data_IF_255854016625
#
_entry.id   IF_255854016625
#
_cell.length_a   1.000
_cell.length_b   1.000
_cell.length_c   1.000
_cell.angle_alpha   90.00
_cell.angle_beta   90.00
_cell.angle_gamma   90.00
#
_symmetry.space_group_name_H-M   'P 1'
#
loop_
_entity.id
_entity.type
_entity.pdbx_description
1 polymer ?
#
# COMPACT_ATOMS: atom_id res chain seq x y z
N UNK A 1 -56.16 61.38 8.09
CA UNK A 1 -56.46 59.94 7.76
C UNK A 1 -56.34 60.23 6.66
N UNK A 2 -55.49 58.94 5.66
CA UNK A 2 -55.21 57.27 5.66
C UNK A 2 -54.11 57.39 4.88
N UNK A 3 -53.47 56.07 5.92
CA UNK A 3 -52.86 55.08 5.30
C UNK A 3 -52.35 54.87 3.63
N UNK A 4 -51.09 54.62 3.40
CA UNK A 4 -50.49 53.27 2.76
C UNK A 4 -49.24 53.49 2.16
N UNK A 5 -47.90 53.33 3.22
CA UNK A 5 -47.69 52.27 3.09
C UNK A 5 -46.55 51.28 2.27
N UNK A 6 -45.33 51.09 2.99
CA UNK A 6 -44.53 50.27 2.34
C UNK A 6 -44.05 49.92 1.27
N UNK A 7 -43.01 50.24 0.17
CA UNK A 7 -42.66 50.03 -0.93
C UNK A 7 -41.62 48.80 -0.31
N UNK A 8 -41.98 47.68 -0.01
CA UNK A 8 -40.41 46.87 0.63
C UNK A 8 -39.67 46.84 -0.06
N UNK A 9 -38.20 47.35 -0.19
CA UNK A 9 -36.85 46.71 -0.45
C UNK A 9 -37.03 44.84 -0.12
N UNK A 10 -37.53 44.44 -1.36
CA UNK A 10 -36.99 43.15 -1.08
C UNK A 10 -35.63 42.86 -1.86
N UNK A 11 -34.31 43.55 -0.65
CA UNK A 11 -33.20 42.86 -0.45
C UNK A 11 -33.20 41.57 -0.13
N UNK A 12 -33.26 40.32 -1.22
CA UNK A 12 -32.52 39.47 -1.08
C UNK A 12 -31.26 38.90 -1.16
N UNK A 13 -30.47 39.22 0.18
CA UNK A 13 -29.30 38.85 0.38
C UNK A 13 -29.24 37.48 0.13
N UNK A 14 -28.37 36.77 -0.84
CA UNK A 14 -27.92 35.50 -0.86
C UNK A 14 -26.65 35.62 -0.10
N UNK A 15 -26.62 35.41 1.03
CA UNK A 15 -25.37 35.01 2.12
C UNK A 15 -24.61 33.61 1.35
N UNK A 16 -23.73 33.78 0.53
CA UNK A 16 -22.87 33.26 -0.45
C UNK A 16 -22.29 32.26 1.23
N UNK A 17 -22.74 32.34 2.06
CA UNK A 17 -21.71 31.34 3.11
C UNK A 17 -20.89 29.78 2.59
N UNK A 18 -19.81 30.45 2.51
CA UNK A 18 -18.79 29.57 1.82
C UNK A 18 -18.39 29.13 3.29
N UNK A 19 -18.57 28.00 3.80
CA UNK A 19 -18.44 27.55 5.25
C UNK A 19 -17.27 26.82 4.68
N UNK A 20 -15.51 27.42 4.57
CA UNK A 20 -14.60 26.85 4.52
C UNK A 20 -14.22 25.60 5.28
N UNK A 21 -14.14 24.47 4.49
CA UNK A 21 -14.18 23.19 4.90
C UNK A 21 -12.37 23.40 4.85
N UNK A 22 -11.87 23.70 5.85
CA UNK A 22 -10.68 23.14 6.16
C UNK A 22 -10.05 21.90 6.08
N UNK A 23 -9.77 21.45 4.99
CA UNK A 23 -9.26 19.96 4.72
C UNK A 23 -7.94 19.84 5.48
N UNK A 24 -7.84 19.09 6.64
CA UNK A 24 -6.53 18.46 7.01
C UNK A 24 -6.24 17.49 6.91
N UNK A 25 -5.35 17.58 5.24
CA UNK A 25 -4.58 17.31 4.96
C UNK A 25 -3.82 16.64 5.85
N UNK A 26 -3.75 15.66 6.40
CA UNK A 26 -2.77 14.95 6.94
C UNK A 26 -1.67 13.87 6.49
N UNK A 27 -0.26 14.68 5.94
CA UNK A 27 0.28 13.70 5.34
C UNK A 27 0.24 12.23 5.78
N UNK A 28 -0.20 11.37 4.38
CA UNK A 28 -0.31 10.08 4.85
C UNK A 28 1.31 9.41 5.52
N UNK A 29 1.27 9.22 6.80
CA UNK A 29 2.05 8.61 7.21
C UNK A 29 3.01 7.18 6.58
N UNK A 30 4.13 7.37 6.01
CA UNK A 30 4.88 6.45 5.59
C UNK A 30 4.85 4.92 6.74
N UNK A 31 4.02 4.39 6.35
CA UNK A 31 3.71 2.85 6.98
C UNK A 31 4.43 1.71 6.77
N UNK A 32 5.61 1.80 7.42
CA UNK A 32 6.78 0.32 7.01
C UNK A 32 6.01 -0.78 7.55
N UNK A 33 5.66 -1.90 6.60
CA UNK A 33 5.00 -3.38 6.57
C UNK A 33 5.97 -4.66 7.04
N UNK A 34 5.75 -4.98 8.13
CA UNK A 34 6.54 -6.14 8.50
C UNK A 34 6.27 -7.65 7.14
N UNK A 35 6.87 -8.12 6.21
CA UNK A 35 6.57 -8.79 5.39
C UNK A 35 7.39 -10.37 5.95
N UNK A 36 6.85 -11.38 6.13
CA UNK A 36 6.72 -12.69 6.37
C UNK A 36 7.27 -13.31 5.30
N UNK A 37 8.52 -14.10 4.84
CA UNK A 37 8.61 -14.95 3.75
C UNK A 37 8.23 -16.72 4.60
N UNK A 38 7.24 -17.16 4.08
CA UNK A 38 7.27 -18.55 4.61
C UNK A 38 6.87 -19.60 2.81
N UNK A 39 6.89 -20.55 3.55
CA UNK A 39 7.24 -21.82 2.20
C UNK A 39 8.20 -21.56 1.18
N UNK A 40 9.00 -20.96 1.50
CA UNK A 40 10.49 -21.20 0.33
C UNK A 40 11.23 -22.05 0.80
N UNK A 41 11.35 -22.58 -0.53
CA UNK A 41 11.86 -24.38 -0.65
C UNK A 41 12.78 -23.79 -1.98
N UNK A 42 13.74 -24.25 -1.75
CA UNK A 42 14.80 -24.09 -3.28
C UNK A 42 15.40 -25.49 -3.38
N UNK A 43 15.43 -25.66 -4.72
CA UNK A 43 15.88 -26.65 -5.52
C UNK A 43 16.49 -28.01 -4.79
N UNK A 44 16.98 -27.82 -4.30
CA UNK A 44 18.33 -28.42 -3.65
C UNK A 44 17.98 -28.89 -2.19
N UNK A 45 16.45 -28.81 -1.53
CA UNK A 45 15.84 -29.28 -0.74
C UNK A 45 16.18 -27.92 0.25
N UNK A 46 16.54 -27.30 0.49
CA UNK A 46 17.15 -26.01 1.23
C UNK A 46 15.99 -25.46 1.67
N UNK A 47 15.73 -24.38 3.08
CA UNK A 47 14.67 -23.67 2.90
C UNK A 47 14.75 -22.46 3.74
N UNK A 48 14.33 -21.21 3.18
CA UNK A 48 14.57 -19.63 3.99
C UNK A 48 13.00 -19.21 4.58
N UNK A 49 13.40 -18.59 6.32
CA UNK A 49 12.35 -18.22 6.66
C UNK A 49 12.43 -16.78 7.27
N UNK A 50 11.83 -16.13 7.66
CA UNK A 50 12.12 -15.05 8.12
C UNK A 50 11.13 -13.68 7.30
N UNK A 51 11.71 -12.24 8.51
CA UNK A 51 10.94 -11.48 8.13
C UNK A 51 12.24 -10.34 7.46
N UNK A 52 11.01 -8.96 6.67
CA UNK A 52 11.99 -7.44 6.98
C UNK A 52 10.74 -6.40 6.78
N UNK A 53 10.72 -5.58 7.46
CA UNK A 53 9.74 -4.32 7.33
C UNK A 53 10.54 -3.78 5.68
N UNK A 54 9.35 -3.08 5.30
CA UNK A 54 9.41 -2.33 4.15
C UNK A 54 8.27 -1.28 3.86
N UNK A 55 8.75 -0.12 3.56
CA UNK A 55 7.57 1.07 3.49
C UNK A 55 8.21 1.54 2.10
N UNK A 56 6.97 1.60 1.44
CA UNK A 56 6.45 1.67 -0.06
C UNK A 56 6.51 3.36 -0.48
N UNK A 57 6.72 3.99 0.22
CA UNK A 57 6.45 5.59 -0.05
C UNK A 57 7.87 5.97 0.09
N UNK A 58 9.07 5.37 0.85
CA UNK A 58 10.82 5.72 0.53
C UNK A 58 11.27 4.74 0.11
N UNK A 59 10.66 3.85 -0.39
CA UNK A 59 11.15 2.34 -1.26
C UNK A 59 12.27 2.15 -0.33
N UNK A 60 12.07 1.93 1.06
CA UNK A 60 13.13 1.80 1.68
C UNK A 60 12.78 0.24 2.66
N UNK A 61 13.60 -0.55 2.01
CA UNK A 61 13.69 -1.64 4.03
C UNK A 61 14.67 -2.22 4.93
N UNK A 62 14.12 -2.52 5.86
CA UNK A 62 14.87 -2.23 7.61
C UNK A 62 14.66 -3.38 8.28
N UNK A 63 14.88 -3.72 9.44
CA UNK A 63 14.56 -4.97 10.39
C UNK A 63 14.84 -6.18 9.68
N UNK A 64 15.93 -6.89 8.62
CA UNK A 64 15.58 -8.16 8.27
C UNK A 64 16.36 -8.97 8.85
N UNK A 65 15.36 -9.97 9.24
CA UNK A 65 16.02 -11.07 10.01
C UNK A 65 15.69 -12.53 9.00
N UNK A 66 16.59 -13.47 8.36
CA UNK A 66 15.99 -13.68 7.03
C UNK A 66 17.12 -15.14 7.32
N UNK A 67 16.62 -16.04 7.45
CA UNK A 67 17.61 -17.40 8.11
C UNK A 67 17.51 -18.27 6.92
N UNK A 68 17.95 -18.81 6.31
CA UNK A 68 18.60 -19.97 5.54
C UNK A 68 18.81 -20.95 6.02
N UNK A 69 17.95 -22.20 5.93
CA UNK A 69 18.43 -23.44 6.94
C UNK A 69 19.50 -24.62 5.79
N UNK A 70 20.01 -24.95 6.36
CA UNK A 70 21.15 -25.79 5.87
C UNK A 70 22.17 -24.87 4.37
N UNK A 71 22.70 -24.06 4.48
CA UNK A 71 23.28 -23.54 3.24
C UNK A 71 24.38 -24.07 2.96
N UNK A 72 23.77 -24.78 1.41
CA UNK A 72 24.71 -25.58 0.80
C UNK A 72 25.59 -24.86 0.03
N UNK A 73 26.90 -25.07 0.05
CA UNK A 73 27.78 -23.80 -0.70
C UNK A 73 27.19 -23.56 -2.27
N UNK A 74 26.92 -22.31 -2.33
CA UNK A 74 26.73 -21.84 -4.02
C UNK A 74 26.96 -23.22 -5.21
N UNK A 75 26.09 -23.54 -5.26
CA UNK A 75 26.27 -24.43 -6.82
C UNK A 75 27.97 -25.84 -6.63
N UNK A 76 27.17 -26.00 -5.36
CA UNK A 76 28.45 -26.91 -5.45
C UNK A 76 29.89 -26.82 -5.10
N UNK A 77 30.21 -25.66 -5.88
CA UNK A 77 31.56 -24.75 -5.60
C UNK A 77 31.87 -24.58 -4.22
N UNK A 78 33.25 -25.17 -3.87
CA UNK A 78 33.50 -25.33 -2.59
C UNK A 78 34.36 -24.14 -2.35
N UNK A 79 33.52 -23.45 -1.44
CA UNK A 79 34.16 -21.79 -0.98
C UNK A 79 33.20 -20.36 -0.97
N UNK A 80 32.22 -20.94 -1.61
CA UNK A 80 31.20 -20.25 -1.43
C UNK A 80 29.62 -20.81 -0.45
N UNK A 81 30.35 -19.89 1.04
CA UNK A 81 28.80 -20.62 1.88
C UNK A 81 27.51 -19.08 2.26
N UNK A 82 26.47 -19.22 1.92
CA UNK A 82 25.55 -18.39 2.50
C UNK A 82 26.23 -18.20 3.75
N UNK A 83 25.70 -16.81 4.41
CA UNK A 83 25.89 -16.28 5.57
C UNK A 83 24.52 -17.29 6.27
N UNK A 84 24.10 -18.09 7.48
CA UNK A 84 23.08 -18.27 7.75
C UNK A 84 21.56 -17.67 8.57
N UNK A 85 22.14 -16.58 8.62
CA UNK A 85 21.67 -15.41 8.85
C UNK A 85 21.99 -13.63 8.19
N UNK A 86 20.59 -13.45 7.25
CA UNK A 86 21.19 -12.06 6.54
C UNK A 86 20.03 -10.80 7.80
N UNK A 87 20.78 -9.58 7.27
CA UNK A 87 20.59 -8.63 8.69
C UNK A 87 20.52 -7.31 7.79
N UNK A 88 20.03 -6.30 8.04
CA UNK A 88 20.47 -4.67 7.44
C UNK A 88 21.57 -4.41 6.70
N UNK A 89 22.71 -4.89 7.33
CA UNK A 89 23.92 -4.78 6.65
C UNK A 89 24.55 -5.08 5.44
N UNK A 90 23.45 -6.01 5.52
CA UNK A 90 23.31 -7.02 3.86
C UNK A 90 22.89 -6.63 2.87
N UNK A 91 21.71 -5.59 2.54
CA UNK A 91 21.06 -5.17 1.34
C UNK A 91 22.07 -4.29 0.60
N UNK A 92 22.62 -4.85 -0.11
CA UNK A 92 23.11 -4.56 -1.53
C UNK A 92 22.02 -3.92 -2.36
N UNK A 93 20.97 -4.54 -2.76
CA UNK A 93 19.73 -3.25 -3.46
C UNK A 93 18.79 -3.95 -3.40
N UNK A 94 18.06 -3.02 -3.24
CA UNK A 94 16.10 -3.33 -2.96
C UNK A 94 15.37 -1.93 -3.62
N UNK A 95 14.31 -2.69 -4.13
CA UNK A 95 13.52 -1.59 -4.63
C UNK A 95 11.56 -2.42 -4.46
N UNK A 96 10.65 -2.09 -4.75
CA UNK A 96 9.48 -2.74 -4.49
C UNK A 96 9.43 -3.95 -5.24
N UNK A 97 9.92 -4.34 -6.03
CA UNK A 97 10.15 -5.63 -6.96
C UNK A 97 11.15 -6.66 -6.39
N UNK A 98 12.42 -6.14 -5.73
CA UNK A 98 13.24 -6.87 -5.24
C UNK A 98 13.68 -6.61 -4.00
N UNK A 99 14.62 -7.38 -3.69
CA UNK A 99 15.05 -7.84 -2.60
C UNK A 99 16.84 -8.57 -2.56
N UNK A 100 17.59 -7.86 -2.75
CA UNK A 100 19.00 -8.40 -3.05
C UNK A 100 20.15 -8.02 -1.56
N UNK A 101 20.19 -9.24 -1.04
CA UNK A 101 21.09 -9.53 0.13
C UNK A 101 22.61 -10.42 -0.04
N UNK A 102 23.52 -9.93 0.46
CA UNK A 102 24.77 -10.16 0.85
C UNK A 102 26.00 -9.78 0.32
N UNK A 103 26.94 -10.38 0.80
CA UNK A 103 28.69 -9.64 0.62
C UNK A 103 28.89 -10.42 -1.02
N UNK A 104 29.71 -9.47 -2.06
CA UNK A 104 30.67 -9.82 -2.95
C UNK A 104 29.78 -10.20 -4.17
N UNK A 105 29.56 -11.71 -3.78
CA UNK A 105 29.54 -12.51 -4.94
C UNK A 105 28.69 -13.74 -4.17
N UNK A 106 27.82 -13.50 -3.35
CA UNK A 106 26.82 -14.77 -2.37
C UNK A 106 25.86 -14.15 -2.00
N UNK A 107 24.99 -13.29 -3.44
CA UNK A 107 23.53 -12.79 -3.21
C UNK A 107 22.05 -13.39 -2.91
N UNK A 108 21.64 -13.30 -1.84
CA UNK A 108 20.38 -13.51 -1.70
C UNK A 108 19.18 -12.82 -2.46
N UNK A 109 18.82 -13.22 -4.06
CA UNK A 109 18.09 -12.19 -4.43
C UNK A 109 16.48 -12.62 -4.23
N UNK A 110 15.84 -11.68 -3.85
CA UNK A 110 14.46 -12.01 -4.26
C UNK A 110 13.80 -11.09 -5.44
N UNK A 111 12.75 -11.91 -6.31
CA UNK A 111 11.98 -10.73 -6.99
C UNK A 111 10.46 -11.70 -6.76
N UNK A 112 9.71 -10.15 -6.39
CA UNK A 112 8.44 -10.64 -6.29
C UNK A 112 7.04 -10.56 -7.43
N UNK A 113 6.46 -11.28 -7.40
CA UNK A 113 5.52 -11.43 -8.58
C UNK A 113 4.60 -10.05 -9.03
N UNK A 114 4.69 -9.38 -7.29
CA UNK A 114 4.02 -7.64 -7.79
C UNK A 114 4.67 -7.15 -6.92
N UNK A 115 5.18 -5.66 -6.91
CA UNK A 115 5.33 -4.81 -6.17
C UNK A 115 4.96 -4.82 -4.83
N UNK A 116 5.66 -4.80 -3.65
CA UNK A 116 5.20 -4.44 -2.36
C UNK A 116 4.78 -3.30 -2.15
N UNK A 117 3.34 -2.87 -1.24
CA UNK A 117 2.71 -2.09 -1.54
C UNK A 117 2.26 -1.61 0.40
N UNK A 118 2.41 -0.52 0.75
CA UNK A 118 1.65 -0.19 1.91
C UNK A 118 0.05 -0.98 2.71
N UNK A 119 -0.60 -1.79 1.31
CA UNK A 119 -1.29 -2.41 1.23
C UNK A 119 -1.49 -3.77 1.73
N UNK A 120 0.05 -4.06 1.82
CA UNK A 120 0.24 -6.08 2.24
C UNK A 120 -0.57 -6.55 1.08
N UNK A 121 -0.45 -7.59 1.77
CA UNK A 121 -1.16 -9.13 1.04
C UNK A 121 -0.44 -10.76 0.75
N UNK A 122 -0.53 -10.94 0.14
CA UNK A 122 0.31 -11.74 -0.09
C UNK A 122 0.67 -12.16 -1.91
N UNK A 123 2.21 -12.46 -1.86
CA UNK A 123 3.00 -11.89 -3.00
C UNK A 123 3.50 -13.34 -3.27
N UNK A 124 3.83 -14.10 -4.46
CA UNK A 124 4.65 -14.82 -5.41
C UNK A 124 6.13 -14.44 -5.16
N UNK A 125 6.80 -15.27 -5.17
CA UNK A 125 8.11 -14.71 -5.50
C UNK A 125 8.70 -15.83 -6.69
N UNK A 126 9.46 -15.18 -7.64
CA UNK A 126 9.56 -15.51 -9.66
C UNK A 126 10.86 -16.07 -9.35
N UNK A 127 11.51 -15.64 -8.46
CA UNK A 127 13.04 -16.60 -8.45
C UNK A 127 13.52 -15.53 -7.39
N UNK A 128 14.49 -16.50 -6.85
CA UNK A 128 15.78 -15.72 -5.67
C UNK A 128 17.48 -16.78 -6.70
N UNK A 129 18.23 -16.11 -6.83
CA UNK A 129 19.28 -15.96 -7.18
C UNK A 129 20.23 -15.94 -6.72
N UNK A 130 21.98 -17.01 -6.78
CA UNK A 130 23.07 -17.31 -6.00
C UNK A 130 24.35 -16.89 -6.77
N UNK A 131 25.34 -15.86 -6.87
CA UNK A 131 26.41 -15.81 -7.31
C UNK A 131 26.06 -14.56 -8.63
N UNK A 132 27.37 -14.05 -9.05
CA UNK A 132 27.07 -12.58 -10.32
C UNK A 132 26.97 -13.03 -11.21
N UNK A 133 27.07 -14.18 -11.91
CA UNK A 133 27.45 -14.65 -13.11
C UNK A 133 26.34 -15.62 -13.87
N UNK A 134 25.59 -16.20 -13.65
CA UNK A 134 24.39 -16.60 -14.47
C UNK A 134 24.36 -18.04 -14.74
N UNK A 135 25.71 -19.29 -13.82
CA UNK A 135 25.95 -20.47 -13.70
C UNK A 135 24.97 -21.27 -12.90
N UNK A 136 24.33 -20.90 -11.92
CA UNK A 136 23.31 -21.17 -11.15
C UNK A 136 22.44 -21.31 -10.36
N UNK A 137 21.03 -21.19 -11.31
CA UNK A 137 19.51 -20.62 -10.62
C UNK A 137 18.92 -21.79 -9.72
N UNK A 138 19.08 -21.50 -8.53
CA UNK A 138 18.37 -21.88 -7.65
C UNK A 138 16.81 -21.26 -7.43
N UNK A 139 15.83 -21.80 -8.32
CA UNK A 139 14.87 -21.35 -8.36
C UNK A 139 13.71 -22.10 -6.80
N UNK A 140 13.14 -20.93 -6.73
CA UNK A 140 12.30 -21.09 -5.28
C UNK A 140 10.76 -20.90 -5.81
N UNK A 141 10.28 -21.72 -5.16
CA UNK A 141 8.42 -21.22 -5.06
C UNK A 141 8.48 -20.71 -3.43
N UNK A 142 8.09 -19.63 -3.31
CA UNK A 142 7.14 -19.13 -2.02
C UNK A 142 6.55 -18.02 -2.08
N UNK A 143 5.96 -17.84 -1.33
CA UNK A 143 4.92 -16.92 -0.92
C UNK A 143 5.72 -15.88 0.65
N UNK A 144 5.46 -14.67 -0.10
CA UNK A 144 5.82 -13.44 1.03
C UNK A 144 4.08 -12.70 1.42
N UNK A 145 3.81 -12.56 2.44
CA UNK A 145 2.73 -11.91 3.51
C UNK A 145 3.11 -10.70 4.09
N UNK A 146 2.03 -10.02 4.39
CA UNK A 146 1.66 -8.32 5.36
C UNK A 146 0.35 -8.28 5.33
N UNK A 147 0.26 -8.52 6.43
CA UNK A 147 -0.91 -7.70 6.56
C UNK A 147 -1.09 -6.03 6.68
N UNK A 148 -1.66 -5.90 5.42
CA UNK A 148 -2.31 -4.08 5.22
C UNK A 148 -2.84 -3.15 6.60
N UNK A 149 -2.27 -2.16 6.75
CA UNK A 149 -2.69 -0.97 8.17
C UNK A 149 -3.97 -0.92 7.02
N UNK A 150 -4.94 -0.55 7.68
CA UNK A 150 -6.60 0.01 7.02
C UNK A 150 -6.20 1.16 6.84
N UNK A 151 -6.38 1.92 5.67
CA UNK A 151 -6.18 3.51 5.82
C UNK A 151 -7.34 4.07 6.30
N UNK A 152 -6.81 5.16 7.39
CA UNK A 152 -7.87 5.33 7.88
C UNK A 152 -9.01 6.44 6.63
N UNK A 153 -9.66 6.24 6.61
CA UNK A 153 -10.74 6.45 5.46
C UNK A 153 -10.84 8.61 5.71
N UNK A 154 -10.63 9.06 4.51
CA UNK A 154 -9.93 10.61 5.02
C UNK A 154 -11.44 11.38 5.50
N UNK A 155 -11.41 12.39 6.61
CA UNK A 155 -12.05 13.04 7.28
C UNK A 155 -13.04 13.74 6.28
N UNK A 156 -13.81 13.17 5.46
CA UNK A 156 -14.12 13.70 4.11
C UNK A 156 -15.08 13.24 3.65
N UNK A 157 -14.98 11.57 3.28
CA UNK A 157 -15.79 11.03 2.66
C UNK A 157 -17.03 10.86 2.78
N UNK A 158 -17.35 9.84 4.33
CA UNK A 158 -18.51 10.46 4.88
C UNK A 158 -19.56 11.75 4.74
N UNK A 159 -18.56 12.62 5.04
CA UNK A 159 -19.38 14.17 5.17
C UNK A 159 -19.89 14.41 3.60
N UNK A 160 -19.19 13.81 2.64
CA UNK A 160 -19.45 13.90 0.75
C UNK A 160 -20.34 13.34 0.67
N UNK A 161 -20.68 11.80 1.12
CA UNK A 161 -21.64 10.83 0.95
C UNK A 161 -23.38 11.75 1.57
N UNK A 162 -22.89 12.31 2.84
CA UNK A 162 -24.20 12.65 3.72
C UNK A 162 -24.55 14.10 3.00
N UNK A 163 -23.67 14.68 2.00
CA UNK A 163 -24.04 15.75 1.81
C UNK A 163 -24.63 15.51 0.71
N UNK A 164 -24.32 14.83 -0.07
CA UNK A 164 -24.73 14.45 -1.24
C UNK A 164 -26.07 13.59 -1.04
N UNK A 165 -26.17 12.88 -0.08
CA UNK A 165 -27.85 12.57 -0.23
C UNK A 165 -28.75 13.08 0.44
N UNK A 166 -28.55 14.28 1.29
CA UNK A 166 -29.01 15.44 1.25
C UNK A 166 -29.39 15.88 0.38
N UNK A 167 -28.63 16.36 -0.91
CA UNK A 167 -29.02 17.17 -2.13
C UNK A 167 -29.80 16.60 -3.07
N UNK A 168 -29.62 14.88 -2.71
CA UNK A 168 -30.45 14.39 -3.32
C UNK A 168 -32.02 14.11 -2.99
N UNK A 169 -32.35 14.06 -1.77
CA UNK A 169 -33.31 14.01 -1.41
C UNK A 169 -33.61 15.29 -1.08
N UNK A 170 -33.54 16.67 -1.27
CA UNK A 170 -34.49 18.09 -1.78
C UNK A 170 -34.42 17.98 -3.05
N UNK A 171 -33.67 17.39 -4.21
CA UNK A 171 -34.48 17.79 -5.70
C UNK A 171 -35.46 16.80 -6.08
N UNK A 172 -35.72 16.07 -5.08
CA UNK A 172 -37.34 14.45 -5.50
C UNK A 172 -38.56 14.98 -4.70
N UNK A 173 -38.25 16.51 -3.84
CA UNK A 173 -39.81 17.46 -3.35
C UNK A 173 -40.00 17.92 -4.34
N UNK A 174 -39.17 18.90 -5.09
CA UNK A 174 -39.72 19.98 -6.09
C UNK A 174 -40.37 19.38 -7.57
N UNK A 175 -40.56 18.32 -7.85
CA UNK A 175 -40.82 17.70 -8.95
C UNK A 175 -42.89 17.32 -8.80
N UNK A 176 -43.39 17.40 -7.65
CA UNK A 176 -44.48 16.84 -7.31
C UNK A 176 -45.87 18.08 -7.53
N UNK A 177 -45.83 18.70 -8.15
CA UNK A 177 -46.70 19.61 -8.01
C UNK A 177 -47.08 20.35 -9.88
N UNK A 178 -47.39 19.59 -10.57
CA UNK A 178 -48.60 19.85 -11.84
C UNK A 178 -49.77 19.80 -11.75
N UNK A 179 -50.76 20.55 -11.05
CA UNK A 179 -52.30 20.76 -11.39
C UNK A 179 -52.56 20.33 -12.65
N UNK A 180 -53.22 18.91 -13.04
CA UNK A 180 -54.19 18.51 -13.96
C UNK A 180 -55.26 19.12 -14.07
N UNK A 181 -54.90 20.53 -15.08
CA UNK A 181 -56.09 21.26 -15.12
C UNK A 181 -56.94 20.46 -16.42
N UNK A 182 -58.06 19.92 -16.29
CA UNK A 182 -59.00 19.48 -17.34
C UNK A 182 -59.85 20.22 -17.68
N UNK A 183 -60.86 20.52 -18.49
CA UNK A 183 -61.46 21.50 -19.02
C UNK A 183 -62.94 20.77 -18.53
#
# INVERSE_FOLDING_TARGET
MTLALKRSLLTVAIGVGCVGVVMDVRPAAAISLTWTLSGFNFVDGTTAVGSFDYDADTNTYSNISIIVDNPIPANGVPGYSFPSVFTDSDIFFGDSSSLVLGPDNNLFDQFFDIPLTNAGGTIGVIANYGDNFGDGVRQTTGTISAVGVPVPAPPGVLGLLLSGALAARKSRRAVSIAPNAAV
#
